data_IF_300022819206
#
_entry.id   IF_300022819206
#
_cell.length_a   1.000
_cell.length_b   1.000
_cell.length_c   1.000
_cell.angle_alpha   90.00
_cell.angle_beta   90.00
_cell.angle_gamma   90.00
#
_symmetry.space_group_name_H-M   'P 1'
#
loop_
_entity.id
_entity.type
_entity.pdbx_description
1 polymer ?
#
# COMPACT_ATOMS: atom_id res chain seq x y z
N UNK A 1 -19.85 -6.46 10.35
CA UNK A 1 -19.13 -6.88 8.83
C UNK A 1 -17.81 -7.70 8.47
N UNK A 2 -17.72 -8.53 7.78
CA UNK A 2 -16.59 -9.52 7.44
C UNK A 2 -15.71 -8.55 6.63
N UNK A 3 -14.74 -8.53 6.57
CA UNK A 3 -13.00 -7.97 5.60
C UNK A 3 -12.33 -9.03 5.49
N UNK A 4 -11.66 -8.75 4.42
CA UNK A 4 -10.12 -9.61 3.78
C UNK A 4 -9.23 -8.94 4.00
N UNK A 5 -8.08 -9.14 4.88
CA UNK A 5 -7.29 -8.06 5.27
C UNK A 5 -5.36 -8.96 5.03
N UNK A 6 -4.92 -8.10 4.16
CA UNK A 6 -3.81 -8.79 3.79
C UNK A 6 -2.91 -8.03 4.80
N UNK A 7 -2.05 -9.10 4.98
CA UNK A 7 -1.01 -8.47 6.35
C UNK A 7 0.41 -8.64 6.07
N UNK A 8 1.12 -8.22 6.06
CA UNK A 8 2.95 -7.98 5.46
C UNK A 8 3.16 -9.16 6.41
N UNK A 9 3.23 -10.07 5.95
CA UNK A 9 3.33 -11.53 6.35
C UNK A 9 4.22 -12.64 5.17
N UNK A 10 4.23 -13.70 5.67
CA UNK A 10 4.68 -14.75 4.49
C UNK A 10 3.32 -15.38 3.68
N UNK A 11 2.75 -15.03 4.25
CA UNK A 11 1.23 -16.05 3.74
C UNK A 11 0.96 -15.50 2.48
N UNK A 12 -0.10 -16.05 1.70
CA UNK A 12 -0.26 -15.64 0.19
C UNK A 12 -1.66 -15.45 0.24
N UNK A 13 -2.47 -15.04 1.24
CA UNK A 13 -3.79 -14.84 1.40
C UNK A 13 -4.17 -13.95 2.24
N UNK A 14 -5.41 -12.89 2.15
CA UNK A 14 -5.82 -12.01 3.29
C UNK A 14 -6.26 -13.14 4.38
N UNK A 15 -6.13 -12.30 5.30
CA UNK A 15 -7.49 -13.56 6.71
C UNK A 15 -8.38 -12.23 6.78
N UNK A 16 -9.59 -13.30 7.07
CA UNK A 16 -11.12 -12.40 7.63
C UNK A 16 -10.91 -11.86 9.21
N UNK A 17 -11.49 -10.93 9.23
CA UNK A 17 -11.46 -10.16 10.08
C UNK A 17 -12.83 -10.05 10.46
N UNK A 18 -13.95 -8.92 11.21
CA UNK A 18 -15.21 -8.71 11.83
C UNK A 18 -14.30 -7.28 12.49
N UNK A 19 -15.52 -6.05 11.73
CA UNK A 19 -15.71 -4.44 11.91
C UNK A 19 -16.91 -4.20 11.59
N UNK A 20 -17.01 -3.14 13.18
CA UNK A 20 -18.33 -1.99 13.26
C UNK A 20 -17.79 -1.40 12.17
N UNK A 21 -16.63 -0.79 11.91
CA UNK A 21 -16.29 0.61 11.07
C UNK A 21 -16.69 -0.04 9.43
N UNK A 22 -17.37 1.02 8.95
CA UNK A 22 -17.57 0.70 7.76
C UNK A 22 -15.94 1.00 6.72
N UNK A 23 -15.30 0.25 6.26
CA UNK A 23 -14.16 -0.12 5.72
C UNK A 23 -14.29 -0.43 4.04
N UNK A 24 -13.06 0.44 3.08
CA UNK A 24 -13.14 0.28 1.95
C UNK A 24 -11.81 -0.51 1.33
N UNK A 25 -11.75 -1.34 0.52
CA UNK A 25 -10.51 -1.64 -0.02
C UNK A 25 -9.38 -0.87 -0.14
N UNK A 26 -8.21 -0.95 0.46
CA UNK A 26 -7.14 -0.34 0.39
C UNK A 26 -7.05 0.36 1.76
N UNK A 27 -8.00 -0.03 2.38
CA UNK A 27 -8.00 1.06 3.70
C UNK A 27 -6.93 0.67 4.83
N UNK A 28 -6.36 1.14 5.44
CA UNK A 28 -5.15 0.33 6.59
C UNK A 28 -5.62 0.58 7.66
N UNK A 29 -5.39 -0.57 8.05
CA UNK A 29 -5.89 -1.23 9.47
C UNK A 29 -5.10 -1.64 10.44
N UNK A 30 -5.42 -1.70 11.84
CA UNK A 30 -4.11 -2.34 12.82
C UNK A 30 -5.31 -3.41 13.26
N UNK A 31 -4.89 -5.21 13.31
CA UNK A 31 -5.46 -6.05 13.44
C UNK A 31 -4.53 -6.83 14.41
N UNK A 32 -5.32 -7.70 15.26
CA UNK A 32 -4.56 -8.73 16.46
C UNK A 32 -4.58 -9.90 15.21
N UNK A 33 -2.86 -9.71 15.33
CA UNK A 33 -2.31 -11.59 14.64
C UNK A 33 -1.30 -11.88 15.56
N UNK A 34 -1.88 -13.29 15.95
CA UNK A 34 -1.31 -13.88 17.37
C UNK A 34 -1.34 -12.82 18.26
N UNK A 35 -0.28 -12.84 19.07
CA UNK A 35 0.09 -12.11 20.63
C UNK A 35 0.51 -10.42 19.93
N UNK A 36 0.58 -10.53 19.04
CA UNK A 36 0.68 -9.05 18.19
C UNK A 36 -0.36 -8.25 17.48
N UNK A 37 0.20 -6.75 17.69
CA UNK A 37 -0.97 -6.04 16.57
C UNK A 37 0.17 -5.80 15.74
N UNK A 38 -0.38 -5.54 14.12
CA UNK A 38 0.25 -5.51 12.95
C UNK A 38 -0.90 -4.58 12.15
N UNK A 39 -0.55 -3.42 11.32
CA UNK A 39 -0.91 -3.10 10.55
C UNK A 39 -1.47 -3.85 9.35
N UNK A 40 -2.31 -3.82 8.35
CA UNK A 40 -2.47 -4.71 7.26
C UNK A 40 -3.39 -3.52 5.83
N UNK A 41 -3.81 -4.25 5.43
CA UNK A 41 -4.67 -3.13 4.03
C UNK A 41 -5.73 -4.04 4.14
N UNK A 42 -6.94 -3.37 3.79
CA UNK A 42 -8.25 -4.19 3.27
C UNK A 42 -8.18 -4.44 2.19
N UNK A 43 -8.35 -5.70 1.78
CA UNK A 43 -8.28 -6.92 0.18
C UNK A 43 -9.24 -6.86 -0.64
N UNK A 44 -9.04 -6.83 -1.74
CA UNK A 44 -10.08 -6.76 -2.49
C UNK A 44 -10.74 -8.31 -2.70
N UNK A 45 -9.88 -9.37 -2.39
CA UNK A 45 -10.80 -10.97 -2.43
C UNK A 45 -10.46 -11.75 -1.20
N UNK A 46 -11.52 -12.47 -0.98
CA UNK A 46 -11.29 -13.59 0.45
C UNK A 46 -10.86 -14.87 0.30
N UNK A 47 -10.15 -15.29 1.30
CA UNK A 47 -9.68 -16.57 1.58
C UNK A 47 -10.64 -17.71 0.85
N UNK A 48 -10.16 -18.29 -0.15
CA UNK A 48 -11.06 -19.55 -0.86
C UNK A 48 -11.53 -20.25 -0.07
N UNK A 49 -10.90 -20.79 1.07
CA UNK A 49 -11.06 -22.36 1.89
C UNK A 49 -11.48 -21.65 3.47
N UNK A 50 -12.92 -21.52 3.18
CA UNK A 50 -13.80 -21.22 4.43
C UNK A 50 -14.15 -22.60 5.43
N UNK A 51 -13.42 -23.61 4.89
CA UNK A 51 -13.80 -24.51 5.50
C UNK A 51 -13.37 -25.01 7.49
N UNK A 52 -13.14 -24.29 7.60
CA UNK A 52 -12.67 -24.05 9.03
C UNK A 52 -13.60 -22.54 10.20
N UNK A 53 -14.23 -23.66 10.78
CA UNK A 53 -15.10 -22.04 11.82
C UNK A 53 -13.82 -21.84 12.80
N UNK A 54 -13.10 -20.49 12.94
CA UNK A 54 -12.54 -20.36 13.44
C UNK A 54 -13.09 -18.91 14.18
N UNK A 55 -13.26 -18.72 15.21
CA UNK A 55 -13.47 -17.37 16.12
C UNK A 55 -13.00 -16.25 15.31
N UNK A 56 -13.49 -15.32 14.71
CA UNK A 56 -13.05 -14.03 13.72
C UNK A 56 -12.80 -13.24 14.70
N UNK A 57 -11.59 -12.66 14.62
CA UNK A 57 -10.80 -11.26 15.34
C UNK A 57 -11.43 -9.79 14.83
N UNK A 58 -11.33 -9.22 15.64
CA UNK A 58 -12.07 -7.78 15.62
C UNK A 58 -10.74 -6.78 15.23
N UNK A 59 -11.25 -5.44 13.83
CA UNK A 59 -10.19 -4.98 13.52
C UNK A 59 -10.21 -4.15 14.77
N UNK A 60 -8.94 -4.08 15.31
CA UNK A 60 -8.97 -2.30 16.45
C UNK A 60 -9.18 -1.14 16.15
N UNK A 61 -8.74 -0.93 15.08
CA UNK A 61 -8.79 0.60 14.36
C UNK A 61 -8.32 0.79 13.11
N UNK A 62 -8.93 1.79 12.22
CA UNK A 62 -8.75 2.18 11.18
C UNK A 62 -7.40 2.78 11.31
N UNK A 63 -6.27 3.22 10.46
CA UNK A 63 -5.59 4.40 10.15
C UNK A 63 -6.03 5.70 9.72
N UNK A 64 -5.31 6.75 10.10
CA UNK A 64 -5.95 7.97 9.62
C UNK A 64 -4.72 8.04 8.58
N UNK A 65 -5.21 7.76 7.22
CA UNK A 65 -4.17 7.75 6.15
C UNK A 65 -4.84 7.55 4.70
N UNK A 66 -4.48 8.18 3.56
CA UNK A 66 -5.00 7.56 2.33
C UNK A 66 -5.36 6.27 1.96
N UNK A 67 -6.23 5.48 1.76
CA UNK A 67 -6.62 4.34 1.23
C UNK A 67 -5.20 3.89 0.54
N UNK A 68 -4.91 2.87 -0.15
CA UNK A 68 -4.15 2.12 -0.88
C UNK A 68 -4.30 2.67 -2.29
N UNK A 69 -4.09 2.99 -3.32
CA UNK A 69 -5.16 3.28 -4.54
C UNK A 69 -5.06 1.81 -5.04
N UNK A 70 -6.16 1.36 -5.78
CA UNK A 70 -6.63 0.01 -6.53
C UNK A 70 -5.20 -0.38 -7.29
N UNK A 71 -4.42 0.72 -8.21
CA UNK A 71 -3.30 0.37 -9.35
C UNK A 71 -2.54 -0.01 -8.57
N UNK A 72 -1.87 -0.06 -7.09
CA UNK A 72 -0.91 -0.45 -6.07
C UNK A 72 -1.38 -1.71 -5.94
N UNK A 73 -2.52 -1.81 -5.55
CA UNK A 73 -3.21 -3.39 -4.96
C UNK A 73 -2.92 -4.27 -6.35
N UNK A 74 -3.18 -3.90 -7.58
CA UNK A 74 -2.75 -5.23 -8.72
C UNK A 74 -1.89 -4.92 -9.19
N UNK A 75 -0.90 -4.06 -8.74
CA UNK A 75 0.63 -4.35 -9.21
C UNK A 75 1.20 -5.28 -8.02
N UNK A 76 0.68 -5.32 -6.80
CA UNK A 76 1.26 -5.88 -5.81
C UNK A 76 0.36 -7.32 -6.49
N UNK A 77 -0.57 -7.77 -6.29
CA UNK A 77 -0.92 -9.06 -7.19
C UNK A 77 -0.27 -9.29 -8.35
N UNK A 78 0.15 -8.51 -9.32
CA UNK A 78 0.76 -9.06 -10.16
C UNK A 78 2.61 -9.48 -9.98
N UNK A 79 2.97 -8.61 -8.85
CA UNK A 79 4.36 -8.63 -8.73
C UNK A 79 4.44 -9.86 -7.95
N UNK A 80 3.37 -10.30 -6.46
CA UNK A 80 3.63 -11.57 -6.23
C UNK A 80 3.64 -13.09 -7.65
N UNK A 81 2.62 -12.35 -8.20
CA UNK A 81 2.42 -13.80 -9.75
C UNK A 81 3.29 -13.82 -10.20
N UNK A 82 4.26 -13.00 -10.84
CA UNK A 82 4.93 -13.11 -11.38
C UNK A 82 6.60 -13.40 -10.66
N UNK A 83 6.95 -12.96 -9.65
CA UNK A 83 7.65 -13.57 -8.67
C UNK A 83 8.12 -14.64 -8.15
N UNK A 84 6.41 -15.28 -7.86
CA UNK A 84 5.86 -16.34 -6.93
C UNK A 84 6.64 -16.15 -5.68
N UNK A 85 6.37 -14.94 -5.23
CA UNK A 85 6.07 -14.50 -3.84
C UNK A 85 5.00 -14.49 -3.34
N UNK A 86 5.11 -14.94 -1.87
CA UNK A 86 3.23 -14.48 -1.10
C UNK A 86 2.70 -13.24 -1.25
N UNK A 87 1.56 -13.05 -1.29
CA UNK A 87 1.07 -11.61 -1.52
C UNK A 87 1.48 -10.71 -0.29
N UNK A 88 1.34 -11.43 0.60
CA UNK A 88 2.47 -10.67 2.54
C UNK A 88 3.21 -10.14 1.96
N UNK A 89 4.69 -10.59 1.60
CA UNK A 89 5.78 -10.95 1.11
C UNK A 89 5.73 -9.28 0.23
N UNK A 90 5.40 -9.61 -0.76
CA UNK A 90 5.11 -8.27 -1.40
C UNK A 90 4.37 -6.97 -1.15
N UNK A 91 3.79 -7.12 -0.18
CA UNK A 91 2.82 -5.87 0.37
C UNK A 91 4.01 -5.54 1.48
N UNK A 92 5.13 -6.49 2.09
CA UNK A 92 5.90 -6.33 2.77
C UNK A 92 6.99 -5.03 2.69
N UNK A 93 7.22 -5.74 1.18
CA UNK A 93 8.40 -4.62 0.35
C UNK A 93 7.58 -3.00 0.23
N UNK A 94 6.45 -3.03 0.39
CA UNK A 94 5.27 -2.08 -0.07
C UNK A 94 5.52 -1.38 1.73
N UNK A 95 5.19 -1.88 2.56
CA UNK A 95 5.15 -1.23 4.12
C UNK A 95 6.10 -1.44 4.88
N UNK A 96 7.32 -0.60 3.97
CA UNK A 96 8.85 -1.03 4.94
C UNK A 96 8.69 -0.59 6.36
N UNK A 97 7.92 0.38 6.77
CA UNK A 97 7.96 0.72 8.24
C UNK A 97 6.55 0.80 8.76
N UNK A 98 5.95 0.42 9.85
CA UNK A 98 4.55 0.89 10.68
C UNK A 98 4.68 2.34 10.89
N UNK A 99 6.00 3.03 11.07
CA UNK A 99 6.38 4.63 11.72
C UNK A 99 5.62 5.42 10.31
N UNK A 100 6.22 4.82 8.93
CA UNK A 100 6.38 5.66 7.52
C UNK A 100 4.68 5.82 7.39
N UNK A 101 4.01 4.79 7.58
CA UNK A 101 2.62 4.78 7.59
C UNK A 101 1.74 5.44 8.61
N UNK A 102 2.15 5.77 9.90
CA UNK A 102 1.24 6.82 10.46
C UNK A 102 1.95 8.13 10.60
N UNK A 103 3.12 8.26 10.51
CA UNK A 103 3.83 9.37 10.25
C UNK A 103 3.52 10.46 9.21
N UNK A 104 2.51 11.49 9.79
CA UNK A 104 2.21 12.36 9.04
C UNK A 104 3.48 13.38 8.52
N UNK A 105 3.80 13.21 6.83
CA UNK A 105 4.90 13.37 6.28
C UNK A 105 4.70 15.22 6.96
N UNK A 106 5.41 15.33 8.18
CA UNK A 106 6.60 16.75 8.39
C UNK A 106 6.68 17.29 7.38
N UNK A 107 6.33 18.70 7.34
CA UNK A 107 6.43 19.54 5.67
C UNK A 107 8.01 20.07 5.96
N UNK A 108 9.07 19.04 6.20
CA UNK A 108 10.46 18.99 6.18
C UNK A 108 10.76 18.67 4.61
N UNK A 109 9.96 18.47 3.94
CA UNK A 109 9.57 18.56 2.07
C UNK A 109 9.83 19.61 2.00
N UNK A 110 9.71 20.89 2.34
CA UNK A 110 9.64 22.48 1.96
C UNK A 110 10.97 22.61 1.76
N UNK A 111 12.24 22.02 2.57
CA UNK A 111 13.12 22.56 2.87
C UNK A 111 13.92 21.83 1.70
N UNK A 112 14.11 20.53 1.27
CA UNK A 112 14.14 19.85 0.08
C UNK A 112 14.01 20.43 -0.94
N UNK A 113 12.71 20.82 -1.74
CA UNK A 113 12.45 21.45 -2.58
C UNK A 113 12.93 23.59 -2.64
N UNK A 114 13.49 23.56 -1.33
CA UNK A 114 14.16 25.10 -1.61
C UNK A 114 15.77 24.68 -1.85
N UNK A 115 16.18 23.62 -1.60
CA UNK A 115 18.24 23.07 -1.99
C UNK A 115 17.71 22.96 -4.07
N UNK A 116 16.76 22.13 -4.23
CA UNK A 116 16.39 21.68 -5.66
C UNK A 116 16.54 22.91 -6.58
N UNK A 117 15.84 24.15 -6.19
CA UNK A 117 15.63 25.28 -6.96
C UNK A 117 16.86 26.36 -7.38
N UNK A 118 18.03 25.73 -6.99
CA UNK A 118 19.18 26.25 -6.62
C UNK A 118 20.20 26.09 -8.12
N UNK A 119 19.83 24.88 -8.71
CA UNK A 119 21.00 24.43 -9.63
C UNK A 119 20.26 24.12 -10.65
N UNK A 120 20.11 25.39 -11.64
CA UNK A 120 19.99 25.67 -13.14
C UNK A 120 20.68 24.90 -13.99
N UNK A 121 20.90 23.78 -14.05
CA UNK A 121 21.05 22.71 -15.16
C UNK A 121 20.67 23.46 -16.55
N UNK A 122 21.62 23.56 -17.53
CA UNK A 122 20.85 23.87 -18.78
C UNK A 122 20.91 22.69 -19.59
N UNK A 123 19.38 22.09 -19.60
CA UNK A 123 19.26 21.03 -20.18
C UNK A 123 19.84 21.31 -21.69
N UNK A 124 20.47 20.29 -22.36
CA UNK A 124 21.07 20.40 -23.92
C UNK A 124 19.86 20.06 -24.81
N UNK A 125 19.90 20.38 -26.44
CA UNK A 125 19.16 20.30 -26.93
C UNK A 125 18.29 19.12 -27.17
N UNK A 126 19.02 18.04 -26.86
CA UNK A 126 18.31 16.71 -27.20
C UNK A 126 17.61 16.55 -25.74
N UNK A 127 18.26 16.38 -24.32
CA UNK A 127 17.19 16.64 -23.11
C UNK A 127 15.89 17.38 -23.24
N UNK A 128 16.42 18.49 -24.48
CA UNK A 128 14.50 19.50 -24.12
C UNK A 128 13.69 18.97 -25.01
N UNK A 129 14.22 18.23 -26.57
CA UNK A 129 13.45 17.83 -27.02
C UNK A 129 12.66 16.25 -26.76
N UNK A 130 13.50 15.41 -25.30
CA UNK A 130 12.80 14.85 -24.52
C UNK A 130 11.82 14.59 -23.49
N UNK A 131 12.12 15.63 -22.80
CA UNK A 131 11.69 16.40 -21.81
C UNK A 131 10.50 16.69 -22.19
N UNK A 132 10.13 17.77 -24.00
CA UNK A 132 8.36 18.31 -25.01
C UNK A 132 7.88 17.06 -24.94
N UNK A 133 8.71 15.85 -25.71
CA UNK A 133 8.22 14.49 -25.99
C UNK A 133 7.49 13.92 -25.15
N UNK A 134 7.82 14.29 -23.54
CA UNK A 134 7.11 13.39 -22.31
C UNK A 134 6.14 14.22 -21.55
N UNK A 135 5.91 15.64 -21.78
CA UNK A 135 5.29 16.43 -21.29
C UNK A 135 4.06 16.66 -22.34
N UNK A 136 4.06 16.31 -23.79
CA UNK A 136 3.16 16.70 -24.24
C UNK A 136 2.39 14.98 -24.98
N UNK A 137 2.96 14.18 -24.45
CA UNK A 137 2.31 12.49 -24.28
C UNK A 137 1.60 12.35 -23.34
N UNK A 138 0.49 12.46 -23.56
CA UNK A 138 -0.57 12.19 -21.93
C UNK A 138 0.11 10.60 -21.90
N UNK A 139 0.65 10.40 -20.71
CA UNK A 139 1.08 8.95 -20.62
C UNK A 139 -0.36 8.67 -19.77
N UNK A 140 -1.26 8.23 -20.50
CA UNK A 140 -1.71 7.09 -19.66
C UNK A 140 -1.25 5.89 -19.47
N UNK A 141 -0.78 5.32 -18.45
CA UNK A 141 -0.13 4.74 -17.84
C UNK A 141 -1.74 4.21 -16.36
#
# INVERSE_FOLDING_TARGET
MKFPVLIPNIFDHPFTYTSDINLKVGDYVEVPFGKKKVNGIVWNEFEQDQSKRFKLKKILRKLDVNPLKKTTIDFLNWFSKYNIVPKGMALKLHLLSNQAIENKINDNFSEYNSIIKTSVYKLNNEQLKCLTNLSTKNNKF
#
